data_IF_937089140587
#
_entry.id   IF_937089140587
#
_cell.length_a   1.000
_cell.length_b   1.000
_cell.length_c   1.000
_cell.angle_alpha   90.00
_cell.angle_beta   90.00
_cell.angle_gamma   90.00
#
_symmetry.space_group_name_H-M   'P 1'
#
loop_
_entity.id
_entity.type
_entity.pdbx_description
1 polymer ?
#
# COMPACT_ATOMS: atom_id res chain seq x y z
N UNK A 1 -19.38 33.36 -17.39
CA UNK A 1 -19.74 32.00 -16.33
C UNK A 1 -18.62 30.94 -16.24
N UNK A 2 -17.79 31.24 -14.96
CA UNK A 2 -16.51 30.11 -14.78
C UNK A 2 -16.67 30.37 -13.03
N UNK A 3 -17.25 29.95 -12.15
CA UNK A 3 -17.00 30.00 -10.69
C UNK A 3 -17.50 28.96 -9.47
N UNK A 4 -17.24 28.14 -9.98
CA UNK A 4 -17.95 27.09 -9.19
C UNK A 4 -17.20 25.32 -8.49
N UNK A 5 -16.30 25.42 -9.55
CA UNK A 5 -15.48 24.40 -9.96
C UNK A 5 -13.75 24.32 -8.57
N UNK A 6 -13.58 25.87 -8.41
CA UNK A 6 -12.34 26.01 -7.80
C UNK A 6 -12.56 25.87 -6.17
N UNK A 7 -14.03 25.97 -5.65
CA UNK A 7 -14.03 26.31 -4.00
C UNK A 7 -13.77 24.90 -2.86
N UNK A 8 -14.56 23.96 -3.81
CA UNK A 8 -14.31 22.63 -3.16
C UNK A 8 -13.24 21.67 -2.73
N UNK A 9 -11.65 22.07 -3.66
CA UNK A 9 -10.59 21.48 -3.58
C UNK A 9 -10.25 21.91 -2.60
N UNK A 10 -10.12 23.47 -1.89
CA UNK A 10 -9.61 24.20 -1.18
C UNK A 10 -10.00 23.99 0.34
N UNK A 11 -11.33 23.27 0.72
CA UNK A 11 -12.16 23.28 1.66
C UNK A 11 -11.43 21.80 2.51
N UNK A 12 -10.97 20.86 1.56
CA UNK A 12 -10.38 19.63 2.70
C UNK A 12 -9.59 19.65 3.61
N UNK A 13 -8.19 20.43 3.48
CA UNK A 13 -7.44 20.89 4.81
C UNK A 13 -7.98 21.16 5.50
N UNK A 14 -9.17 21.99 5.54
CA UNK A 14 -9.81 22.34 7.07
C UNK A 14 -10.86 21.45 7.82
N UNK A 15 -11.34 20.42 6.75
CA UNK A 15 -12.26 19.64 7.14
C UNK A 15 -11.25 18.30 8.05
N UNK A 16 -10.28 18.09 7.71
CA UNK A 16 -9.19 17.36 8.36
C UNK A 16 -8.60 17.83 9.49
N UNK A 17 -8.52 19.46 9.18
CA UNK A 17 -7.73 20.00 10.46
C UNK A 17 -9.19 19.89 11.71
N UNK A 18 -10.47 19.77 11.40
CA UNK A 18 -11.56 19.72 12.62
C UNK A 18 -11.89 18.61 13.01
N UNK A 19 -11.32 17.53 12.15
CA UNK A 19 -11.53 15.94 12.53
C UNK A 19 -10.43 15.97 13.30
N UNK A 20 -8.80 16.30 13.28
CA UNK A 20 -7.97 15.60 14.10
C UNK A 20 -8.31 16.72 15.48
N UNK A 21 -8.92 18.04 15.40
CA UNK A 21 -9.21 18.44 16.75
C UNK A 21 -10.24 18.42 17.59
N UNK A 22 -11.06 17.49 16.71
CA UNK A 22 -12.16 16.75 17.61
C UNK A 22 -13.11 17.54 18.17
N UNK A 23 -13.38 19.17 17.13
CA UNK A 23 -14.29 20.04 17.17
C UNK A 23 -15.61 19.65 17.41
N UNK A 24 -16.90 19.83 17.93
CA UNK A 24 -18.36 19.50 17.42
C UNK A 24 -18.58 20.10 16.30
N UNK A 25 -19.61 19.51 15.57
CA UNK A 25 -20.38 19.64 14.21
C UNK A 25 -20.98 21.49 14.06
N UNK A 26 -21.51 22.26 15.79
CA UNK A 26 -21.25 23.77 15.32
C UNK A 26 -19.96 24.35 15.26
N UNK A 27 -18.67 24.00 15.99
CA UNK A 27 -17.86 24.58 16.06
C UNK A 27 -16.97 24.03 14.60
N UNK A 28 -17.19 23.31 14.31
CA UNK A 28 -17.04 22.54 12.66
C UNK A 28 -17.24 23.90 11.66
N UNK A 29 -18.30 24.43 11.86
CA UNK A 29 -19.31 24.93 10.67
C UNK A 29 -19.08 26.42 10.98
N UNK A 30 -18.76 26.63 12.10
CA UNK A 30 -18.37 27.89 12.43
C UNK A 30 -16.84 28.25 12.07
N UNK A 31 -15.79 27.32 12.01
CA UNK A 31 -14.34 27.20 11.57
C UNK A 31 -14.15 27.45 10.46
N UNK A 32 -15.34 27.08 9.60
CA UNK A 32 -15.06 27.14 8.08
C UNK A 32 -15.63 28.36 7.48
N UNK A 33 -16.62 28.41 8.39
CA UNK A 33 -17.29 29.93 7.69
C UNK A 33 -16.41 31.11 7.89
N UNK A 34 -15.96 31.37 8.98
CA UNK A 34 -14.49 31.94 9.67
C UNK A 34 -13.50 32.12 8.76
N UNK A 35 -13.27 30.57 7.49
CA UNK A 35 -12.15 30.99 6.74
C UNK A 35 -13.09 31.28 5.15
N UNK A 36 -14.39 31.31 5.20
CA UNK A 36 -14.83 32.10 3.90
C UNK A 36 -15.85 30.57 3.44
N UNK A 37 -15.84 29.51 4.23
CA UNK A 37 -16.37 28.28 3.32
C UNK A 37 -17.75 28.26 4.34
N UNK A 38 -19.00 29.06 3.85
CA UNK A 38 -20.16 28.28 4.25
C UNK A 38 -21.22 27.12 3.69
N UNK A 39 -21.20 26.60 4.43
CA UNK A 39 -21.27 24.65 3.95
C UNK A 39 -22.79 24.20 4.60
N UNK A 40 -23.69 23.53 4.13
CA UNK A 40 -24.59 22.75 5.55
C UNK A 40 -23.89 21.85 6.10
N UNK A 41 -24.69 21.59 6.89
CA UNK A 41 -24.11 20.60 7.93
C UNK A 41 -24.23 18.98 7.01
N UNK A 42 -25.36 18.77 6.08
CA UNK A 42 -24.82 17.38 5.18
C UNK A 42 -23.55 18.02 4.04
N UNK A 43 -23.45 18.79 3.65
CA UNK A 43 -22.28 18.79 3.22
C UNK A 43 -21.05 18.69 3.64
N UNK A 44 -20.74 19.08 4.63
CA UNK A 44 -19.42 18.85 5.65
C UNK A 44 -19.72 17.69 6.32
N UNK A 45 -20.11 16.26 6.61
CA UNK A 45 -20.62 14.88 6.48
C UNK A 45 -20.16 14.54 5.27
N UNK A 46 -20.48 15.07 3.92
CA UNK A 46 -20.38 14.30 2.80
C UNK A 46 -18.86 14.42 2.50
N UNK A 47 -18.06 15.96 2.65
CA UNK A 47 -16.56 16.17 2.60
C UNK A 47 -15.75 15.52 3.74
N UNK A 48 -16.56 15.10 5.19
CA UNK A 48 -15.93 14.29 6.11
C UNK A 48 -15.67 12.91 5.64
N UNK A 49 -16.59 12.57 5.15
CA UNK A 49 -16.39 10.72 4.90
C UNK A 49 -15.53 10.96 3.46
N UNK A 50 -15.56 11.73 2.42
CA UNK A 50 -14.49 11.78 1.48
C UNK A 50 -13.03 11.83 1.81
N UNK A 51 -12.93 12.55 2.46
CA UNK A 51 -11.37 12.82 3.40
C UNK A 51 -11.30 11.51 3.98
N UNK A 52 -11.92 11.04 4.64
CA UNK A 52 -12.06 9.47 5.02
C UNK A 52 -11.67 8.52 4.31
N UNK A 53 -12.79 8.27 3.35
CA UNK A 53 -12.29 7.55 2.40
C UNK A 53 -10.48 7.46 1.56
N UNK A 54 -10.53 9.21 1.29
CA UNK A 54 -9.52 8.83 0.93
C UNK A 54 -7.91 8.75 1.52
N UNK A 55 -8.12 8.90 2.57
CA UNK A 55 -7.49 8.47 3.87
C UNK A 55 -7.20 7.22 3.88
N UNK A 56 -7.98 6.24 3.76
CA UNK A 56 -7.99 5.19 3.88
C UNK A 56 -7.90 3.92 2.63
N UNK A 57 -7.84 4.98 1.10
CA UNK A 57 -6.94 4.33 -0.06
C UNK A 57 -5.83 4.69 -0.15
N UNK A 58 -5.29 6.05 0.40
CA UNK A 58 -4.40 6.28 0.91
C UNK A 58 -3.46 5.27 2.05
N UNK A 59 -3.53 4.93 2.55
CA UNK A 59 -3.71 4.12 3.91
C UNK A 59 -3.26 2.42 3.16
N UNK A 60 -4.32 2.30 2.31
CA UNK A 60 -4.31 0.93 1.78
C UNK A 60 -3.00 1.07 -0.03
N UNK A 61 -2.84 2.06 -0.20
CA UNK A 61 -1.97 2.28 -0.90
C UNK A 61 -0.21 1.82 -0.32
N UNK A 62 -0.07 2.48 0.97
CA UNK A 62 0.92 2.55 1.86
C UNK A 62 0.90 0.94 2.04
N UNK A 63 -0.29 0.20 3.02
CA UNK A 63 0.04 -1.27 3.32
C UNK A 63 0.37 -2.16 2.09
N UNK A 64 -0.37 -2.11 0.92
CA UNK A 64 0.12 -3.00 -0.29
C UNK A 64 1.68 -2.65 -0.28
N UNK A 65 2.12 -1.21 -0.44
CA UNK A 65 3.83 -1.01 -1.10
C UNK A 65 4.15 -1.74 -0.18
N UNK A 66 4.22 -1.47 1.45
CA UNK A 66 4.58 -2.14 2.54
C UNK A 66 5.20 -3.48 2.16
N UNK A 67 4.38 -4.12 1.96
CA UNK A 67 3.68 -5.87 1.69
C UNK A 67 4.65 -6.46 0.69
N UNK A 68 4.71 -5.60 -0.68
CA UNK A 68 5.50 -5.77 -1.80
C UNK A 68 6.78 -5.65 -1.44
N UNK A 69 7.24 -4.82 -0.28
CA UNK A 69 8.62 -4.39 0.11
C UNK A 69 8.60 -5.52 0.58
N UNK A 70 8.44 -6.48 1.61
CA UNK A 70 9.06 -7.42 2.58
C UNK A 70 8.89 -8.78 1.67
N UNK A 71 8.00 -8.41 0.60
CA UNK A 71 8.25 -9.71 -0.55
C UNK A 71 9.74 -9.87 -0.97
N UNK A 72 9.82 -8.50 -1.44
CA UNK A 72 11.66 -8.42 -2.21
C UNK A 72 12.60 -8.61 -1.30
N UNK A 73 12.30 -8.05 -0.03
CA UNK A 73 13.46 -8.14 1.15
C UNK A 73 13.19 -9.99 1.35
N UNK A 74 12.28 -10.24 1.56
CA UNK A 74 12.58 -12.27 1.69
C UNK A 74 13.01 -12.90 0.37
N UNK A 75 12.79 -12.14 -0.63
CA UNK A 75 13.45 -13.12 -1.82
C UNK A 75 15.54 -12.65 -1.63
N UNK A 76 14.81 -11.27 -1.34
CA UNK A 76 16.28 -11.12 -1.19
C UNK A 76 17.42 -12.06 -0.29
N UNK A 77 16.45 -11.78 0.91
CA UNK A 77 17.30 -12.78 2.38
C UNK A 77 17.45 -14.37 1.45
N UNK A 78 16.40 -14.97 1.12
CA UNK A 78 16.62 -16.17 0.67
C UNK A 78 17.52 -16.88 -0.63
N UNK A 79 17.81 -15.28 -1.22
CA UNK A 79 19.00 -15.56 -2.60
C UNK A 79 20.42 -15.69 -2.08
N UNK A 80 20.64 -14.63 -0.92
CA UNK A 80 21.48 -14.73 0.14
C UNK A 80 21.88 -15.97 0.78
N UNK A 81 21.08 -16.59 1.42
CA UNK A 81 20.69 -17.40 1.88
C UNK A 81 21.24 -18.91 1.76
N UNK A 82 20.68 -18.78 0.17
CA UNK A 82 21.15 -20.14 -0.68
C UNK A 82 22.39 -19.15 -1.49
N UNK A 83 23.26 -18.46 -1.64
CA UNK A 83 24.84 -18.46 -1.77
C UNK A 83 25.67 -19.02 -0.75
N UNK A 84 25.19 -18.67 0.33
CA UNK A 84 26.30 -18.79 1.55
C UNK A 84 26.13 -20.31 1.86
N UNK A 85 24.55 -21.04 1.75
CA UNK A 85 24.64 -22.19 1.48
C UNK A 85 25.22 -23.24 0.49
N UNK A 86 25.21 -22.43 -0.80
CA UNK A 86 26.78 -23.31 -2.03
C UNK A 86 28.13 -23.14 -1.14
N UNK A 87 28.32 -21.55 -0.89
CA UNK A 87 30.00 -21.75 -0.06
C UNK A 87 30.02 -22.91 0.67
N UNK A 88 28.85 -22.95 1.75
CA UNK A 88 29.25 -23.64 2.83
C UNK A 88 28.75 -25.48 2.17
N UNK A 89 28.25 -25.71 1.22
CA UNK A 89 28.50 -26.94 0.58
C UNK A 89 29.72 -27.29 0.03
N UNK A 90 30.97 -26.52 -0.82
CA UNK A 90 31.81 -26.40 -1.06
C UNK A 90 33.05 -26.75 -0.48
N UNK A 91 33.20 -26.07 0.97
CA UNK A 91 34.09 -26.38 2.45
C UNK A 91 33.69 -27.41 2.95
N UNK A 92 32.47 -27.97 2.97
CA UNK A 92 32.08 -28.92 3.66
C UNK A 92 32.79 -30.36 3.73
N UNK A 93 33.58 -31.05 4.67
CA UNK A 93 33.81 -32.56 4.30
C UNK A 93 33.33 -34.03 4.63
N UNK A 94 32.21 -33.70 4.93
CA UNK A 94 31.32 -34.68 5.83
C UNK A 94 30.17 -34.91 4.65
N UNK A 95 29.75 -35.93 4.42
CA UNK A 95 29.13 -36.23 2.75
C UNK A 95 27.68 -36.26 3.29
N UNK A 96 27.52 -36.39 4.51
CA UNK A 96 26.06 -36.58 5.39
C UNK A 96 25.82 -35.19 5.49
N UNK A 97 26.10 -34.29 5.72
CA UNK A 97 25.95 -32.80 6.00
C UNK A 97 26.19 -32.28 4.48
N UNK A 98 26.87 -32.46 3.27
CA UNK A 98 26.24 -31.94 1.88
C UNK A 98 25.36 -32.67 1.59
N UNK A 99 25.00 -33.60 2.10
CA UNK A 99 23.30 -34.51 1.46
C UNK A 99 21.79 -33.01 1.88
N UNK A 100 22.48 -32.74 3.78
CA UNK A 100 21.37 -32.20 4.14
C UNK A 100 21.53 -30.51 4.02
N UNK A 101 22.69 -30.01 3.41
CA UNK A 101 22.79 -28.61 2.43
C UNK A 101 22.12 -28.69 1.69
N UNK A 102 22.35 -29.67 0.16
CA UNK A 102 21.74 -30.06 -0.69
C UNK A 102 19.89 -29.72 -0.64
N UNK A 103 19.41 -30.40 0.67
CA UNK A 103 18.18 -30.84 0.71
C UNK A 103 17.43 -29.39 1.38
N UNK A 104 18.13 -28.83 1.98
CA UNK A 104 17.94 -27.60 2.28
C UNK A 104 18.05 -26.28 1.47
N UNK A 105 18.95 -26.29 0.41
CA UNK A 105 18.42 -25.66 -0.76
C UNK A 105 17.65 -25.78 -1.72
N UNK A 106 17.06 -27.25 -1.69
CA UNK A 106 16.12 -27.45 -2.70
C UNK A 106 14.02 -26.78 -1.86
N UNK A 107 14.70 -26.88 -0.71
CA UNK A 107 13.17 -26.19 0.15
C UNK A 107 13.72 -25.07 0.15
N UNK A 108 14.71 -24.11 -0.22
CA UNK A 108 14.61 -22.83 -0.30
C UNK A 108 13.97 -22.29 -1.82
N UNK A 109 14.45 -23.34 -2.36
CA UNK A 109 14.02 -22.69 -4.12
C UNK A 109 12.61 -23.30 -4.48
N UNK A 110 11.90 -23.17 -3.70
CA UNK A 110 10.69 -23.89 -3.55
C UNK A 110 9.85 -22.50 -2.81
N UNK A 111 10.14 -22.25 -2.16
CA UNK A 111 9.81 -20.51 -1.29
C UNK A 111 10.07 -19.78 -2.17
N UNK A 112 11.38 -19.61 -2.60
CA UNK A 112 11.31 -18.28 -3.50
C UNK A 112 10.34 -18.58 -4.66
N UNK A 113 10.26 -19.99 -5.64
CA UNK A 113 9.37 -20.03 -6.86
C UNK A 113 7.90 -19.74 -5.87
N UNK A 114 7.00 -20.00 -4.98
CA UNK A 114 5.63 -19.39 -4.52
C UNK A 114 6.00 -17.70 -4.32
N UNK A 115 7.27 -17.00 -3.79
CA UNK A 115 7.41 -15.83 -3.80
C UNK A 115 6.89 -14.90 -4.76
N UNK A 116 7.86 -15.55 -6.00
CA UNK A 116 7.85 -15.20 -7.55
C UNK A 116 6.29 -15.09 -7.69
N UNK A 117 5.75 -16.87 -8.02
CA UNK A 117 4.66 -17.16 -8.50
C UNK A 117 3.45 -15.45 -7.69
N UNK A 118 3.45 -15.27 -6.31
CA UNK A 118 2.87 -14.32 -5.57
C UNK A 118 3.01 -13.33 -6.14
N UNK A 119 3.88 -13.01 -6.39
CA UNK A 119 4.36 -11.35 -6.84
C UNK A 119 3.54 -11.57 -8.59
N UNK A 120 4.03 -12.57 -9.44
CA UNK A 120 3.03 -12.08 -10.29
C UNK A 120 1.86 -12.72 -10.59
N UNK A 121 1.27 -12.95 -9.91
CA UNK A 121 -0.25 -12.65 -9.94
C UNK A 121 -0.83 -11.19 -9.72
N UNK A 122 -0.05 -10.82 -8.31
CA UNK A 122 -0.37 -9.28 -7.83
C UNK A 122 0.00 -8.42 -8.78
N UNK A 123 0.81 -8.73 -9.59
CA UNK A 123 1.08 -8.06 -11.00
C UNK A 123 0.22 -8.11 -12.08
N UNK A 124 0.33 -9.12 -12.96
CA UNK A 124 -0.64 -9.63 -14.12
C UNK A 124 -2.55 -9.07 -13.50
N UNK A 125 -3.12 -8.85 -12.17
CA UNK A 125 -4.22 -8.30 -11.51
C UNK A 125 -3.85 -6.71 -11.45
N UNK A 126 -2.85 -5.79 -11.11
CA UNK A 126 -2.48 -4.80 -11.17
C UNK A 126 -2.56 -4.33 -13.23
N UNK A 127 -1.84 -5.11 -14.30
CA UNK A 127 -2.03 -4.70 -15.56
C UNK A 127 -3.59 -5.22 -15.63
N UNK A 128 -4.54 -6.38 -15.69
CA UNK A 128 -5.22 -6.15 -15.89
C UNK A 128 -6.29 -5.19 -15.36
N UNK A 129 -6.43 -4.89 -13.91
CA UNK A 129 -6.95 -3.02 -14.10
C UNK A 129 -6.85 -1.91 -14.29
N UNK A 130 -5.49 -2.08 -15.36
CA UNK A 130 -4.89 -0.81 -15.72
C UNK A 130 -5.74 -0.86 -17.36
N UNK A 131 -5.81 -1.66 -18.13
CA UNK A 131 -6.63 -2.81 -19.10
C UNK A 131 -8.05 -2.19 -19.29
N UNK A 132 -8.85 -2.54 -18.04
CA UNK A 132 -10.05 -2.43 -17.99
C UNK A 132 -10.59 -1.30 -17.74
N UNK A 133 -9.89 -0.02 -17.59
CA UNK A 133 -9.85 1.20 -17.47
C UNK A 133 -9.98 2.52 -18.41
N UNK A 134 -9.44 1.58 -19.42
CA UNK A 134 -8.89 2.15 -20.70
C UNK A 134 -9.95 1.81 -21.74
N UNK A 135 -10.80 1.05 -21.35
CA UNK A 135 -11.75 0.19 -22.83
C UNK A 135 -13.47 1.26 -22.35
N UNK A 136 -13.40 2.08 -21.40
CA UNK A 136 -14.80 2.35 -20.73
C UNK A 136 -14.78 3.68 -21.36
N UNK A 137 -13.96 4.66 -22.29
CA UNK A 137 -14.32 5.74 -23.00
C UNK A 137 -14.46 5.64 -24.17
#
# INVERSE_FOLDING_TARGET
MRKKETKTAGIFPFVIECMCLHISEKESLSYLKDRGFTISRAEFYRLKKEVQESTQERLNLIASKEFLTQHMERIDTLRVILKEMWLNYHIENNPSKKVQILEKIEQNQVYLSSYYDSTRYVLQRAANKKVKITVEN
#
